data_IF_052872006637
#
_entry.id   IF_052872006637
#
_cell.length_a   1.000
_cell.length_b   1.000
_cell.length_c   1.000
_cell.angle_alpha   90.00
_cell.angle_beta   90.00
_cell.angle_gamma   90.00
#
_symmetry.space_group_name_H-M   'P 1'
#
loop_
_entity.id
_entity.type
_entity.pdbx_description
1 polymer ?
#
# COMPACT_ATOMS: atom_id res chain seq x y z
N UNK A 1 6.23 -13.59 -13.15
CA UNK A 1 5.37 -12.36 -12.74
C UNK A 1 4.71 -12.60 -11.98
N UNK A 2 5.10 -12.03 -10.47
CA UNK A 2 4.57 -11.88 -9.23
C UNK A 2 2.97 -11.53 -9.07
N UNK A 3 2.13 -11.81 -9.54
CA UNK A 3 1.01 -10.85 -9.14
C UNK A 3 0.68 -12.13 -7.95
N UNK A 4 1.08 -10.83 -6.68
CA UNK A 4 0.69 -10.92 -5.35
C UNK A 4 -0.92 -10.70 -5.55
N UNK A 5 -1.58 -12.08 -4.75
CA UNK A 5 -2.99 -11.89 -4.39
C UNK A 5 -3.25 -11.05 -3.77
N UNK A 6 -4.26 -10.16 -4.05
CA UNK A 6 -4.90 -9.15 -3.47
C UNK A 6 -6.15 -9.45 -2.41
N UNK A 7 -5.81 -9.50 -1.32
CA UNK A 7 -6.58 -9.86 -0.39
C UNK A 7 -7.96 -9.29 -0.12
N UNK A 8 -9.00 -10.04 0.53
CA UNK A 8 -9.90 -9.40 0.80
C UNK A 8 -9.70 -8.08 1.70
N UNK A 9 -8.74 -8.17 2.82
CA UNK A 9 -8.59 -7.61 4.07
C UNK A 9 -7.61 -6.38 3.43
N UNK A 10 -6.90 -6.55 2.20
CA UNK A 10 -6.41 -5.64 1.00
C UNK A 10 -7.55 -4.22 0.45
N UNK A 11 -8.30 -4.58 -0.09
CA UNK A 11 -9.57 -4.38 -0.65
C UNK A 11 -10.10 -3.48 0.11
N UNK A 12 -10.62 -4.08 1.54
CA UNK A 12 -11.19 -3.45 2.54
C UNK A 12 -9.73 -1.96 3.61
N UNK A 13 -9.32 -2.41 3.48
CA UNK A 13 -8.27 -0.93 3.63
C UNK A 13 -8.59 -0.02 2.34
N UNK A 14 -8.34 -0.24 1.72
CA UNK A 14 -8.34 0.72 0.13
C UNK A 14 -9.77 1.10 0.38
N UNK A 15 -10.85 0.39 0.63
CA UNK A 15 -12.50 1.02 0.88
C UNK A 15 -12.59 1.98 1.69
N UNK A 16 -12.03 1.69 2.94
CA UNK A 16 -11.28 2.32 3.80
C UNK A 16 -10.63 3.99 3.79
N UNK A 17 -9.38 3.24 3.07
CA UNK A 17 -8.13 4.76 2.57
C UNK A 17 -9.16 5.88 1.63
N UNK A 18 -10.09 5.62 0.47
CA UNK A 18 -10.74 6.47 -0.08
C UNK A 18 -11.69 6.97 0.22
N UNK A 19 -12.22 7.00 1.95
CA UNK A 19 -13.26 7.43 2.37
C UNK A 19 -14.41 7.05 1.98
N UNK A 20 -14.61 6.02 1.41
CA UNK A 20 -16.02 5.61 0.72
C UNK A 20 -17.23 5.19 1.57
N UNK A 21 -18.24 6.32 1.18
CA UNK A 21 -19.32 6.20 2.41
C UNK A 21 -20.19 4.96 2.16
N UNK A 22 -20.67 4.75 0.77
CA UNK A 22 -21.25 3.49 0.15
C UNK A 22 -20.18 1.65 1.26
N UNK A 23 -21.47 1.24 1.56
CA UNK A 23 -20.86 0.16 1.84
C UNK A 23 -20.33 -0.68 0.45
N UNK A 24 -19.72 -1.78 0.68
CA UNK A 24 -18.81 -2.28 -0.25
C UNK A 24 -20.11 -3.08 -0.96
N UNK A 25 -20.90 -3.70 -0.15
CA UNK A 25 -22.26 -4.34 -0.47
C UNK A 25 -23.02 -3.54 -1.30
N UNK A 26 -23.07 -2.26 -1.25
CA UNK A 26 -24.09 -1.60 -1.91
C UNK A 26 -23.55 -1.14 -3.36
N UNK A 27 -21.87 -1.22 -3.38
CA UNK A 27 -21.30 -0.61 -4.33
C UNK A 27 -21.67 -1.29 -5.87
N UNK A 28 -22.01 0.10 -6.98
CA UNK A 28 -21.55 -0.81 -8.32
C UNK A 28 -20.38 -1.60 -8.64
N UNK A 29 -20.61 -2.67 -9.42
CA UNK A 29 -19.67 -3.27 -9.76
C UNK A 29 -18.43 -2.98 -10.53
N UNK A 30 -18.60 -1.49 -11.59
CA UNK A 30 -17.40 -0.74 -11.73
C UNK A 30 -16.75 -0.06 -10.36
N UNK A 31 -17.45 0.34 -10.00
CA UNK A 31 -16.57 0.98 -8.67
C UNK A 31 -16.12 0.03 -7.69
N UNK A 32 -16.31 -1.39 -7.53
CA UNK A 32 -15.66 -2.66 -7.07
C UNK A 32 -14.59 -3.08 -7.67
N UNK A 33 -14.38 -3.02 -8.50
CA UNK A 33 -13.50 -3.06 -9.45
C UNK A 33 -12.47 -2.03 -9.81
N UNK A 34 -12.55 -0.97 -9.69
CA UNK A 34 -11.71 -0.02 -9.98
C UNK A 34 -10.83 -0.03 -8.05
N UNK A 35 -11.94 -0.29 -6.97
CA UNK A 35 -11.45 -0.14 -5.71
C UNK A 35 -10.35 -1.23 -5.59
N UNK A 36 -10.74 -2.58 -6.04
CA UNK A 36 -9.57 -3.66 -6.48
C UNK A 36 -8.38 -3.41 -7.25
N UNK A 37 -8.67 -2.63 -8.44
CA UNK A 37 -7.06 -2.18 -9.03
C UNK A 37 -6.61 -1.55 -8.48
N UNK A 38 -7.04 -0.38 -7.46
CA UNK A 38 -6.09 0.75 -6.78
C UNK A 38 -5.69 -0.39 -5.74
N UNK A 39 -6.15 -1.10 -4.32
CA UNK A 39 -5.59 -1.85 -4.06
C UNK A 39 -4.16 -2.98 -4.34
N UNK A 40 -4.27 -3.36 -5.78
CA UNK A 40 -3.39 -3.76 -6.77
C UNK A 40 -2.50 -3.50 -6.85
N UNK A 41 -2.56 -1.65 -7.64
CA UNK A 41 -1.28 -0.62 -7.36
C UNK A 41 -0.81 -0.81 -6.24
N UNK A 42 -1.06 -0.25 -5.22
CA UNK A 42 -1.11 0.31 -3.98
C UNK A 42 -0.60 -0.40 -2.64
N UNK A 43 -0.61 -1.79 -3.11
CA UNK A 43 -0.22 -2.87 -1.48
C UNK A 43 1.13 -3.07 -2.07
N UNK A 44 1.63 -3.68 -2.93
CA UNK A 44 3.03 -3.78 -3.23
C UNK A 44 3.51 -3.00 -2.88
N UNK A 45 3.34 -1.16 -3.16
CA UNK A 45 4.12 -0.32 -2.69
C UNK A 45 4.08 -0.12 -0.88
N UNK A 46 3.21 -0.27 -0.69
CA UNK A 46 2.76 0.11 1.01
C UNK A 46 3.60 -0.90 1.55
N UNK A 47 3.95 -2.32 1.48
CA UNK A 47 4.48 -3.32 2.13
C UNK A 47 5.81 -3.50 1.84
N UNK A 48 6.53 -2.77 0.30
CA UNK A 48 7.55 -2.57 0.70
C UNK A 48 7.85 -1.55 1.39
N UNK A 49 7.44 -0.46 1.35
CA UNK A 49 8.01 0.64 2.27
C UNK A 49 7.54 0.45 3.76
N UNK A 50 6.76 -0.05 4.16
CA UNK A 50 6.85 -1.18 5.68
C UNK A 50 8.06 -2.13 5.61
N UNK A 51 8.30 -2.80 4.77
CA UNK A 51 9.18 -3.39 5.03
C UNK A 51 11.26 -2.76 4.72
N UNK A 52 11.09 -1.38 4.42
CA UNK A 52 12.17 -0.89 4.76
C UNK A 52 12.09 -0.63 6.37
N UNK A 53 13.64 -0.95 6.82
CA UNK A 53 13.96 -0.73 7.93
C UNK A 53 14.74 0.86 7.92
N UNK A 54 13.86 1.62 8.43
CA UNK A 54 13.97 3.03 8.76
C UNK A 54 15.15 3.44 9.15
N UNK A 55 15.77 3.89 7.72
CA UNK A 55 17.21 4.15 7.68
C UNK A 55 17.46 5.06 8.66
N UNK A 56 18.46 4.36 9.62
CA UNK A 56 18.91 5.14 10.84
C UNK A 56 19.68 6.64 10.41
N UNK A 57 19.03 7.42 9.90
CA UNK A 57 19.66 8.93 8.87
C UNK A 57 20.62 9.32 10.31
N UNK A 58 21.09 8.75 11.25
CA UNK A 58 21.85 9.06 12.45
C UNK A 58 22.96 8.57 11.82
N UNK A 59 23.68 7.30 11.51
CA UNK A 59 24.67 6.24 11.07
C UNK A 59 25.03 7.20 9.79
N UNK A 60 24.77 7.83 8.89
CA UNK A 60 25.02 8.52 8.02
C UNK A 60 26.25 9.99 7.84
N UNK A 61 25.98 10.27 8.91
CA UNK A 61 26.81 11.34 9.55
C UNK A 61 27.71 11.53 9.69
N UNK A 62 28.73 10.07 10.16
CA UNK A 62 29.77 9.29 10.95
C UNK A 62 30.77 9.12 10.02
N UNK A 63 30.49 8.87 8.89
CA UNK A 63 31.48 7.89 7.79
C UNK A 63 32.35 8.59 6.60
N UNK A 64 31.85 10.10 6.66
CA UNK A 64 32.12 11.20 5.72
C UNK A 64 33.53 12.27 6.31
N UNK A 65 34.36 11.90 7.55
CA UNK A 65 35.17 12.44 8.00
C UNK A 65 36.58 11.66 8.00
N UNK A 66 37.32 11.31 6.91
CA UNK A 66 38.41 10.46 7.10
C UNK A 66 38.82 10.73 5.68
N UNK A 67 39.27 12.53 5.56
CA UNK A 67 40.57 12.44 4.59
C UNK A 67 40.93 14.07 5.13
#
# INVERSE_FOLDING_TARGET
MDKRAITEDDVRWMHGFLHLTTPYDAMPPLLRTAVVAAAAAMMPRLRRRAAQPAVDFKRRAADDTDD
#
